data_IF_491636972847
#
_entry.id   IF_491636972847
#
_cell.length_a   1.000
_cell.length_b   1.000
_cell.length_c   1.000
_cell.angle_alpha   90.00
_cell.angle_beta   90.00
_cell.angle_gamma   90.00
#
_symmetry.space_group_name_H-M   'P 1'
#
loop_
_entity.id
_entity.type
_entity.pdbx_description
1 polymer ?
#
# COMPACT_ATOMS: atom_id res chain seq x y z
N UNK A 1 -4.36 18.88 -24.58
CA UNK A 1 -3.27 17.36 -25.11
C UNK A 1 -3.71 16.47 -23.93
N UNK A 2 -3.71 15.34 -23.77
CA UNK A 2 -3.30 14.49 -22.45
C UNK A 2 -2.06 13.82 -22.55
N UNK A 3 -1.19 13.27 -21.74
CA UNK A 3 -0.32 12.67 -21.23
C UNK A 3 -1.42 11.81 -19.72
N UNK A 4 -0.83 10.24 -20.01
CA UNK A 4 -1.59 9.82 -19.24
C UNK A 4 -0.58 8.28 -19.01
N UNK A 5 -0.05 7.69 -17.77
CA UNK A 5 0.68 6.68 -17.84
C UNK A 5 0.18 5.86 -16.36
N UNK A 6 0.72 4.94 -16.26
CA UNK A 6 0.28 3.67 -15.50
C UNK A 6 1.49 3.07 -14.77
N UNK A 7 1.73 3.00 -13.82
CA UNK A 7 2.42 2.32 -12.69
C UNK A 7 2.43 1.84 -11.49
N UNK A 8 2.97 0.58 -11.48
CA UNK A 8 2.64 -0.15 -10.36
C UNK A 8 4.16 -0.06 -9.57
N UNK A 9 3.85 0.44 -7.82
CA UNK A 9 4.71 0.54 -6.93
C UNK A 9 4.54 -0.57 -6.16
N UNK A 10 5.58 -1.03 -5.73
CA UNK A 10 6.01 -2.13 -4.97
C UNK A 10 5.96 -1.31 -2.97
N UNK A 11 5.07 -0.70 -2.76
CA UNK A 11 4.35 0.05 -1.38
C UNK A 11 2.96 -0.26 -1.20
N UNK A 12 2.79 -0.15 -0.22
CA UNK A 12 0.83 0.55 0.11
C UNK A 12 0.45 1.24 -0.12
N UNK A 13 -0.67 1.53 -0.21
CA UNK A 13 -1.28 2.93 -0.26
C UNK A 13 -1.03 4.07 0.16
N UNK A 14 -1.33 4.02 1.44
CA UNK A 14 -0.75 4.92 2.38
C UNK A 14 1.03 5.09 2.32
N UNK A 15 1.48 4.60 1.86
CA UNK A 15 3.19 4.74 2.22
C UNK A 15 3.07 5.50 0.16
N UNK A 16 2.42 5.15 -0.98
CA UNK A 16 2.40 6.23 -1.72
C UNK A 16 2.06 7.21 -1.83
N UNK A 17 0.70 7.40 -1.03
CA UNK A 17 -0.14 8.52 -0.54
C UNK A 17 0.46 10.13 0.01
N UNK A 18 1.39 9.26 1.23
CA UNK A 18 2.39 10.16 1.86
C UNK A 18 3.81 10.43 1.15
N UNK A 19 3.86 9.80 0.03
CA UNK A 19 4.95 9.75 -0.95
C UNK A 19 4.81 11.06 -1.92
N UNK A 20 3.23 10.74 -2.44
CA UNK A 20 2.68 12.13 -2.97
C UNK A 20 2.57 13.65 -1.76
N UNK A 21 2.42 13.82 -0.68
CA UNK A 21 2.19 14.80 -0.05
C UNK A 21 3.55 15.49 0.43
N UNK A 22 4.65 14.80 -0.34
CA UNK A 22 6.24 15.16 0.36
C UNK A 22 7.07 15.91 -0.96
N UNK A 23 6.98 17.13 -0.64
CA UNK A 23 7.55 18.23 -1.11
C UNK A 23 9.24 17.63 -1.94
N UNK A 24 9.89 17.05 -1.06
CA UNK A 24 10.94 16.30 -1.35
C UNK A 24 11.00 15.29 -2.37
N UNK A 25 10.08 14.50 -2.52
CA UNK A 25 9.51 13.17 -3.65
C UNK A 25 9.33 14.27 -4.91
N UNK A 26 7.98 15.13 -5.02
CA UNK A 26 8.29 16.29 -5.99
C UNK A 26 9.35 16.66 -6.70
N UNK A 27 9.99 17.20 -5.97
CA UNK A 27 11.55 17.74 -6.27
C UNK A 27 12.46 16.81 -6.86
N UNK A 28 12.77 15.22 -6.03
CA UNK A 28 13.47 13.98 -6.54
C UNK A 28 13.23 13.93 -8.07
N UNK A 29 11.37 13.30 -8.18
CA UNK A 29 11.46 13.12 -9.79
C UNK A 29 11.23 14.05 -10.75
N UNK A 30 11.80 15.42 -10.50
CA UNK A 30 11.61 16.70 -11.47
C UNK A 30 13.15 16.65 -11.47
N UNK A 31 13.98 16.40 -11.32
CA UNK A 31 15.21 16.57 -11.38
C UNK A 31 15.94 15.26 -12.66
N UNK A 32 17.02 14.99 -13.33
CA UNK A 32 17.37 16.61 -13.29
C UNK A 32 17.19 17.81 -14.77
N UNK A 33 15.93 17.39 -14.92
CA UNK A 33 15.20 17.92 -16.11
C UNK A 33 14.91 19.37 -15.27
N UNK A 34 14.01 19.24 -14.21
CA UNK A 34 13.44 20.33 -13.75
C UNK A 34 13.44 20.85 -12.57
N UNK A 35 13.75 21.76 -11.69
CA UNK A 35 14.77 22.03 -10.42
C UNK A 35 13.37 23.19 -9.75
N UNK A 36 12.53 23.11 -9.10
CA UNK A 36 11.98 24.31 -8.18
C UNK A 36 12.73 25.27 -7.28
N UNK A 37 11.90 26.19 -7.28
CA UNK A 37 12.62 27.27 -5.97
C UNK A 37 11.51 28.12 -5.36
N UNK A 38 10.91 27.23 -4.49
CA UNK A 38 9.69 28.05 -3.29
C UNK A 38 10.16 29.49 -3.36
N UNK A 39 9.08 30.34 -3.98
CA UNK A 39 8.97 31.18 -3.71
C UNK A 39 7.82 32.22 -2.77
N UNK A 40 6.90 31.36 -2.85
CA UNK A 40 6.11 31.95 -1.58
C UNK A 40 5.32 30.21 -1.28
N UNK A 41 5.51 29.78 0.28
CA UNK A 41 6.18 30.15 1.25
C UNK A 41 7.79 30.28 0.61
N UNK A 42 8.78 30.69 1.24
CA UNK A 42 9.70 30.91 0.63
C UNK A 42 11.04 29.15 1.29
N UNK A 43 10.20 28.53 1.93
CA UNK A 43 10.06 26.98 1.36
C UNK A 43 9.43 26.17 1.78
N UNK A 44 9.77 24.98 0.90
CA UNK A 44 8.28 24.07 0.45
C UNK A 44 8.33 23.37 2.09
N UNK A 45 6.63 23.21 2.30
CA UNK A 45 6.41 22.85 3.74
C UNK A 45 6.91 21.55 3.67
N UNK A 46 6.61 21.02 4.83
CA UNK A 46 6.37 19.37 5.28
C UNK A 46 5.82 18.43 4.49
N UNK A 47 4.66 18.79 4.31
CA UNK A 47 3.64 18.15 3.47
C UNK A 47 3.26 19.11 2.86
N UNK A 48 2.30 18.63 1.35
CA UNK A 48 1.12 20.07 0.76
C UNK A 48 0.02 19.55 1.44
N UNK A 49 -0.44 20.91 1.39
CA UNK A 49 -2.14 20.93 2.09
C UNK A 49 -2.68 21.08 0.71
N UNK A 50 -3.62 20.40 1.19
CA UNK A 50 -5.17 20.65 0.13
C UNK A 50 -5.78 21.91 -0.14
N UNK A 51 -5.75 22.43 -1.38
CA UNK A 51 -6.50 23.87 -0.44
C UNK A 51 -5.83 24.95 -0.65
N UNK A 52 -4.42 25.10 -0.42
CA UNK A 52 -3.49 25.63 -0.50
C UNK A 52 -2.68 25.97 -1.29
N UNK A 53 -2.00 27.18 -1.70
CA UNK A 53 -1.61 27.59 -3.05
C UNK A 53 -0.01 28.15 -2.65
N UNK A 54 1.05 27.22 -3.07
CA UNK A 54 2.46 27.67 -3.10
C UNK A 54 3.09 28.15 -4.55
N UNK A 55 3.85 29.12 -4.52
CA UNK A 55 4.23 29.64 -5.59
C UNK A 55 5.46 29.54 -6.29
N UNK A 56 6.63 28.83 -7.06
CA UNK A 56 7.92 28.41 -7.43
C UNK A 56 8.52 29.12 -8.69
N UNK A 57 9.37 29.46 -8.58
CA UNK A 57 10.21 29.13 -9.66
C UNK A 57 10.61 28.11 -10.44
N UNK A 58 10.16 27.87 -11.85
CA UNK A 58 10.78 26.72 -12.57
C UNK A 58 12.75 27.03 -13.04
N UNK A 59 13.23 25.95 -13.24
CA UNK A 59 14.60 25.91 -13.63
C UNK A 59 14.69 24.96 -14.88
N UNK A 60 14.95 24.94 -15.86
CA UNK A 60 15.53 23.79 -16.81
C UNK A 60 16.74 23.50 -16.36
N UNK A 61 16.85 22.40 -16.81
CA UNK A 61 18.25 21.83 -16.16
C UNK A 61 19.01 22.20 -14.57
N UNK A 62 18.74 23.31 -13.65
CA UNK A 62 18.75 23.54 -12.54
C UNK A 62 19.04 25.04 -13.14
N UNK A 63 19.37 25.87 -14.14
CA UNK A 63 19.97 27.26 -14.37
C UNK A 63 19.24 27.99 -15.15
N UNK A 64 18.02 27.40 -16.36
CA UNK A 64 17.58 28.79 -17.43
C UNK A 64 16.15 28.64 -16.67
N UNK A 65 16.24 29.73 -16.53
CA UNK A 65 14.49 30.35 -15.88
C UNK A 65 13.28 29.69 -16.92
N UNK A 66 12.66 28.99 -16.54
CA UNK A 66 11.52 29.13 -17.29
C UNK A 66 10.27 30.00 -16.70
N UNK A 67 10.28 30.72 -15.60
CA UNK A 67 9.49 31.75 -15.18
C UNK A 67 8.54 30.82 -14.12
N UNK A 68 7.34 31.43 -13.11
CA UNK A 68 6.89 31.16 -12.18
C UNK A 68 5.55 30.58 -12.52
N UNK A 69 5.47 29.81 -11.61
CA UNK A 69 4.38 28.22 -11.08
C UNK A 69 3.55 28.31 -9.91
N UNK A 70 2.05 28.73 -10.18
CA UNK A 70 1.69 28.20 -9.10
C UNK A 70 1.53 26.34 -8.72
N UNK A 71 1.06 26.43 -7.63
CA UNK A 71 0.81 24.94 -7.30
C UNK A 71 0.07 24.56 -6.21
N UNK A 72 -1.35 23.97 -6.72
CA UNK A 72 -2.50 24.24 -5.73
C UNK A 72 -3.17 22.74 -5.62
N UNK A 73 -2.86 21.92 -4.65
CA UNK A 73 -2.96 20.65 -4.36
C UNK A 73 -4.23 20.60 -3.82
N UNK A 74 -5.25 19.76 -4.36
CA UNK A 74 -6.51 19.03 -4.14
C UNK A 74 -6.80 17.84 -3.99
N UNK A 75 -6.72 17.19 -2.61
CA UNK A 75 -6.75 15.59 -2.89
C UNK A 75 -8.36 15.12 -2.18
N UNK A 76 -8.50 14.15 -2.74
CA UNK A 76 -10.07 13.60 -2.67
C UNK A 76 -9.62 11.58 -1.82
N UNK A 77 -10.27 11.51 -1.03
CA UNK A 77 -10.04 10.34 -0.26
C UNK A 77 -11.89 9.10 -0.48
N UNK A 78 -10.88 8.10 -0.90
CA UNK A 78 -12.85 6.94 -0.85
C UNK A 78 -11.36 5.67 -0.45
N UNK A 79 -12.42 4.58 -0.12
CA UNK A 79 -12.01 3.85 0.37
C UNK A 79 -11.41 2.59 -0.93
N UNK A 80 -11.91 3.10 -2.14
CA UNK A 80 -11.22 1.96 -3.39
C UNK A 80 -9.88 3.07 -3.92
N UNK A 81 -10.45 4.47 -3.75
CA UNK A 81 -9.24 5.00 -4.56
C UNK A 81 -8.64 6.50 -3.60
N UNK A 82 -7.48 6.85 -3.61
CA UNK A 82 -7.10 8.22 -3.50
C UNK A 82 -6.18 9.24 -4.59
N UNK A 83 -7.13 10.50 -4.52
CA UNK A 83 -6.80 11.35 -5.69
C UNK A 83 -6.14 12.51 -5.48
N UNK A 84 -5.00 12.59 -6.15
CA UNK A 84 -4.09 13.75 -5.73
C UNK A 84 -4.13 14.69 -7.05
N UNK A 85 -4.56 15.89 -6.69
CA UNK A 85 -4.70 16.77 -7.93
C UNK A 85 -3.76 18.13 -7.65
N UNK A 86 -3.11 18.73 -9.11
CA UNK A 86 -2.72 20.13 -8.93
C UNK A 86 -3.53 20.80 -10.26
N UNK A 87 -4.04 22.18 -9.42
CA UNK A 87 -5.33 22.79 -10.16
C UNK A 87 -4.61 24.23 -10.10
N UNK A 88 -2.99 24.48 -10.08
CA UNK A 88 -2.28 25.32 -10.44
C UNK A 88 -1.62 26.32 -11.82
N UNK A 89 -1.11 26.66 -12.12
CA UNK A 89 -1.06 27.35 -13.14
C UNK A 89 0.44 28.23 -13.69
N UNK A 90 0.68 28.03 -15.20
CA UNK A 90 1.90 28.84 -15.15
C UNK A 90 1.54 30.55 -14.90
N UNK A 91 2.56 30.98 -14.50
CA UNK A 91 2.13 32.70 -14.05
C UNK A 91 3.25 33.33 -15.45
N UNK A 92 4.21 32.97 -15.43
CA UNK A 92 5.50 33.59 -16.02
C UNK A 92 6.38 33.01 -17.04
N UNK A 93 6.54 33.33 -17.86
CA UNK A 93 8.16 32.91 -18.81
C UNK A 93 7.35 31.90 -20.01
N UNK A 94 8.05 30.58 -20.11
CA UNK A 94 7.70 29.43 -20.85
C UNK A 94 6.79 28.75 -20.27
N UNK A 95 6.52 28.59 -18.64
CA UNK A 95 5.35 28.29 -18.13
C UNK A 95 4.03 28.63 -18.31
N UNK A 96 3.90 30.36 -18.49
CA UNK A 96 2.64 30.93 -18.74
C UNK A 96 2.22 30.60 -19.91
N UNK A 97 3.15 29.94 -20.73
CA UNK A 97 2.28 29.81 -22.32
C UNK A 97 1.91 28.20 -22.38
N UNK A 98 1.72 27.89 -21.10
CA UNK A 98 0.02 26.69 -20.79
C UNK A 98 -0.76 27.46 -20.44
N UNK A 99 -1.89 27.48 -21.09
CA UNK A 99 -3.20 27.99 -20.67
C UNK A 99 -3.71 27.15 -19.89
N UNK A 100 -3.55 25.87 -19.33
CA UNK A 100 -4.48 25.29 -18.90
C UNK A 100 -3.62 24.29 -18.43
N UNK A 101 -3.20 23.66 -17.17
CA UNK A 101 -2.49 22.86 -16.52
C UNK A 101 -3.35 22.16 -15.16
N UNK A 102 -3.62 20.35 -15.69
CA UNK A 102 -4.22 19.62 -14.47
C UNK A 102 -3.59 18.47 -14.19
N UNK A 103 -2.73 18.28 -13.56
CA UNK A 103 -2.06 16.93 -13.05
C UNK A 103 -3.03 16.60 -12.43
N UNK A 104 -3.39 15.32 -12.44
CA UNK A 104 -3.91 14.05 -11.21
C UNK A 104 -3.52 12.84 -11.32
N UNK A 105 -3.62 12.67 -10.08
CA UNK A 105 -2.60 11.45 -9.45
C UNK A 105 -3.73 10.24 -8.86
N UNK A 106 -3.94 9.34 -9.56
CA UNK A 106 -5.09 8.48 -8.50
C UNK A 106 -4.09 6.90 -8.20
N UNK A 107 -4.37 6.92 -6.84
CA UNK A 107 -3.80 5.81 -6.29
C UNK A 107 -4.71 4.79 -5.87
N UNK A 108 -4.68 3.11 -6.16
CA UNK A 108 -5.67 2.38 -6.26
C UNK A 108 -4.53 1.04 -5.62
N UNK A 109 -5.42 0.31 -5.02
CA UNK A 109 -4.76 -0.95 -5.06
C UNK A 109 -4.97 -2.02 -5.78
N UNK A 110 -4.03 -2.49 -6.23
CA UNK A 110 -3.80 -3.92 -7.66
C UNK A 110 -4.61 -4.71 -7.20
N UNK A 111 -5.20 -5.25 -6.00
CA UNK A 111 -5.31 -6.30 -5.58
C UNK A 111 -4.72 -7.13 -5.55
N UNK A 112 -3.15 -7.32 -5.98
CA UNK A 112 -2.05 -8.25 -5.36
C UNK A 112 -1.07 -8.28 -4.91
N UNK A 113 -1.11 -6.71 -3.68
CA UNK A 113 -0.25 -6.18 -3.22
C UNK A 113 -0.04 -4.75 -3.74
N UNK A 114 0.72 -4.45 -4.69
CA UNK A 114 1.38 -3.25 -5.15
C UNK A 114 0.22 -2.09 -5.38
N UNK A 115 0.87 -1.00 -5.05
CA UNK A 115 -0.62 -0.14 -5.49
C UNK A 115 -0.20 0.62 -7.04
N UNK A 116 -1.28 0.32 -8.04
CA UNK A 116 -1.44 1.27 -9.07
C UNK A 116 -1.05 2.59 -9.19
N UNK A 117 -0.25 3.34 -9.66
CA UNK A 117 -0.56 4.87 -9.85
C UNK A 117 -0.97 5.09 -11.44
N UNK A 118 -2.17 6.01 -11.17
CA UNK A 118 -2.44 6.73 -12.70
C UNK A 118 -2.14 7.45 -12.45
N UNK A 119 -1.17 8.40 -13.34
CA UNK A 119 -0.68 10.15 -13.43
C UNK A 119 -1.04 10.20 -14.58
N UNK A 120 -1.94 11.43 -15.12
CA UNK A 120 -2.40 11.95 -15.80
C UNK A 120 -1.92 13.17 -15.81
N UNK A 121 -1.29 14.05 -16.86
CA UNK A 121 -1.72 15.87 -17.49
C UNK A 121 -2.57 16.23 -18.31
N UNK A 122 -3.35 17.00 -18.11
CA UNK A 122 -3.84 17.55 -19.21
C UNK A 122 -3.73 18.89 -19.40
N UNK A 123 -2.99 19.31 -20.60
CA UNK A 123 -2.81 20.57 -20.73
C UNK A 123 -3.17 21.20 -22.00
N UNK A 124 -2.78 22.60 -22.20
CA UNK A 124 -3.35 23.04 -23.36
C UNK A 124 -1.96 24.10 -23.64
N UNK A 125 -1.89 24.38 -24.70
CA UNK A 125 -0.11 24.95 -25.12
C UNK A 125 -0.45 25.98 -26.31
N UNK A 126 -1.78 25.95 -27.22
CA UNK A 126 -2.05 26.17 -28.34
C UNK A 126 -1.41 25.43 -29.56
N UNK A 127 -1.24 26.07 -30.30
CA UNK A 127 -0.05 25.13 -31.22
C UNK A 127 0.85 24.73 -31.22
N UNK A 128 1.31 24.86 -30.14
CA UNK A 128 2.54 24.54 -29.63
C UNK A 128 2.35 23.30 -28.75
N UNK A 129 1.10 22.83 -28.49
CA UNK A 129 0.55 21.91 -27.64
C UNK A 129 1.33 20.17 -27.94
N UNK A 130 1.82 19.80 -29.31
CA UNK A 130 2.35 18.88 -30.23
C UNK A 130 3.68 18.73 -29.31
N UNK A 131 4.35 20.27 -29.22
CA UNK A 131 6.15 19.92 -29.13
C UNK A 131 5.94 19.33 -27.75
N UNK A 132 5.05 20.21 -27.03
CA UNK A 132 5.31 20.14 -25.36
C UNK A 132 4.38 18.79 -25.01
N UNK A 133 3.62 18.18 -26.03
CA UNK A 133 3.69 16.76 -25.70
C UNK A 133 4.68 15.99 -25.54
N UNK A 134 5.18 15.98 -26.65
CA UNK A 134 6.66 15.16 -26.90
C UNK A 134 7.44 15.18 -25.64
N UNK A 135 8.09 16.64 -25.29
CA UNK A 135 8.49 16.63 -23.70
C UNK A 135 8.11 16.00 -22.55
N UNK A 136 6.26 16.41 -22.05
CA UNK A 136 5.71 16.17 -21.35
C UNK A 136 6.03 14.42 -21.13
N UNK A 137 5.37 13.80 -22.54
CA UNK A 137 5.71 12.73 -22.24
C UNK A 137 6.86 12.07 -21.90
N UNK A 138 7.80 12.11 -22.16
CA UNK A 138 9.30 12.19 -21.97
C UNK A 138 9.57 12.08 -20.36
N UNK A 139 9.15 13.16 -19.91
CA UNK A 139 9.14 13.72 -18.61
C UNK A 139 8.61 12.98 -17.77
N UNK A 140 7.10 12.70 -17.95
CA UNK A 140 6.03 11.72 -17.40
C UNK A 140 7.10 10.35 -17.15
N UNK A 141 7.30 9.17 -18.46
CA UNK A 141 8.09 8.30 -18.23
C UNK A 141 9.41 8.22 -17.32
N UNK A 142 10.38 9.13 -17.63
CA UNK A 142 11.48 9.25 -16.30
C UNK A 142 10.94 9.66 -15.27
N UNK A 143 9.54 10.60 -14.74
CA UNK A 143 9.26 10.73 -13.29
C UNK A 143 8.92 9.04 -12.92
N UNK A 144 8.42 8.45 -13.64
CA UNK A 144 7.76 7.07 -13.16
C UNK A 144 9.00 6.66 -12.62
N UNK A 145 10.17 5.86 -14.03
CA UNK A 145 11.27 5.94 -13.14
C UNK A 145 12.20 5.48 -12.36
N UNK A 146 11.90 7.27 -12.05
CA UNK A 146 12.66 7.71 -10.38
C UNK A 146 11.99 7.46 -9.41
N UNK A 147 10.34 7.26 -9.88
CA UNK A 147 8.94 6.94 -8.45
C UNK A 147 9.72 5.46 -8.36
N UNK A 148 9.72 4.78 -9.08
CA UNK A 148 9.99 3.16 -8.68
C UNK A 148 11.25 2.77 -8.12
N UNK A 149 12.33 4.03 -8.55
CA UNK A 149 13.45 3.77 -7.58
C UNK A 149 13.06 4.35 -6.37
N UNK A 150 12.94 5.43 -6.12
CA UNK A 150 12.37 5.85 -4.58
C UNK A 150 11.42 5.10 -3.80
N UNK A 151 10.35 4.41 -4.35
CA UNK A 151 9.78 3.73 -3.63
C UNK A 151 10.14 2.48 -2.11
N UNK A 152 11.59 2.23 -2.74
CA UNK A 152 11.95 2.09 -1.17
C UNK A 152 11.96 2.96 -0.17
N UNK A 153 12.54 3.97 -0.40
CA UNK A 153 12.51 4.88 0.76
C UNK A 153 10.97 5.35 1.33
N UNK A 154 10.30 5.34 0.87
CA UNK A 154 8.66 5.52 0.96
C UNK A 154 8.22 4.60 2.30
N UNK A 155 8.62 3.04 2.13
CA UNK A 155 8.34 1.98 3.05
C UNK A 155 8.76 2.16 4.34
N UNK A 156 8.12 1.91 5.47
CA UNK A 156 7.74 1.85 6.80
C UNK A 156 8.94 1.16 7.11
N UNK A 157 9.78 1.24 8.40
CA UNK A 157 11.10 0.04 8.82
C UNK A 157 10.30 -1.08 8.47
N UNK A 158 9.36 -1.20 9.07
CA UNK A 158 8.39 -2.57 9.76
C UNK A 158 8.20 -3.58 8.23
N UNK A 159 7.60 -2.63 7.17
CA UNK A 159 7.47 -2.93 5.61
C UNK A 159 8.78 -3.64 4.94
N UNK A 160 9.94 -3.13 4.99
CA UNK A 160 11.12 -3.15 4.70
C UNK A 160 11.86 -4.17 5.30
N UNK A 161 11.61 -4.42 6.63
CA UNK A 161 11.90 -5.43 7.84
C UNK A 161 11.14 -6.74 7.02
N UNK A 162 10.06 -6.81 6.91
CA UNK A 162 9.15 -8.12 6.54
C UNK A 162 9.98 -8.74 5.03
N UNK A 163 9.84 -7.30 4.09
CA UNK A 163 10.57 -8.07 2.87
C UNK A 163 11.94 -8.22 2.54
N UNK A 164 12.78 -8.05 3.39
CA UNK A 164 14.05 -8.99 4.09
C UNK A 164 13.62 -9.94 4.27
N UNK A 165 12.68 -10.28 4.92
CA UNK A 165 12.59 -11.75 6.00
C UNK A 165 12.08 -12.32 5.19
N UNK A 166 11.45 -12.14 4.22
CA UNK A 166 10.66 -12.94 2.90
C UNK A 166 11.82 -13.02 1.61
N UNK A 167 12.54 -12.42 1.79
CA UNK A 167 13.71 -12.73 0.67
C UNK A 167 14.56 -13.77 1.05
N UNK A 168 14.88 -13.77 2.56
CA UNK A 168 15.96 -14.52 2.90
C UNK A 168 15.28 -16.06 3.11
N UNK A 169 13.85 -16.15 4.02
CA UNK A 169 13.84 -17.53 3.89
C UNK A 169 12.73 -18.33 3.06
N UNK A 170 12.61 -19.33 2.78
CA UNK A 170 12.53 -20.03 2.22
C UNK A 170 11.03 -20.30 2.90
N UNK A 171 9.72 -19.75 2.24
CA UNK A 171 8.78 -20.57 2.56
C UNK A 171 8.29 -21.84 2.30
N UNK A 172 7.54 -22.58 2.70
CA UNK A 172 7.01 -23.80 2.84
C UNK A 172 6.34 -24.22 1.83
N UNK A 173 5.17 -23.37 1.48
CA UNK A 173 3.87 -23.56 0.20
C UNK A 173 2.89 -24.06 0.90
N UNK A 174 3.09 -25.33 2.40
CA UNK A 174 1.92 -25.52 2.67
C UNK A 174 1.49 -24.44 3.98
N UNK A 175 -0.29 -24.88 3.97
CA UNK A 175 -0.79 -24.24 5.17
C UNK A 175 -0.11 -25.07 6.57
N UNK A 176 -0.56 -23.96 7.68
CA UNK A 176 -0.20 -24.22 8.91
C UNK A 176 -1.34 -25.43 9.51
N UNK A 177 -0.74 -26.63 9.47
CA UNK A 177 -1.24 -27.62 10.30
C UNK A 177 -2.66 -27.28 11.63
N UNK A 178 -1.98 -26.50 11.95
CA UNK A 178 -3.10 -26.13 13.24
C UNK A 178 -4.27 -25.33 12.77
N UNK A 179 -3.80 -24.71 11.72
CA UNK A 179 -5.17 -23.54 11.05
C UNK A 179 -6.23 -25.18 9.99
N UNK A 180 -5.60 -25.80 9.54
CA UNK A 180 -6.29 -26.45 9.39
C UNK A 180 -6.98 -27.34 10.04
N UNK A 181 -6.30 -27.68 11.19
CA UNK A 181 -7.17 -28.39 12.26
C UNK A 181 -8.62 -27.50 13.13
N UNK A 182 -8.15 -26.52 12.92
CA UNK A 182 -9.38 -25.45 13.66
C UNK A 182 -10.32 -25.10 12.42
N UNK A 183 -9.55 -25.14 11.23
CA UNK A 183 -10.55 -24.55 10.24
C UNK A 183 -11.67 -25.81 9.50
N UNK A 184 -10.95 -26.98 9.54
CA UNK A 184 -12.01 -27.97 8.97
C UNK A 184 -13.01 -28.17 9.54
N UNK A 185 -13.89 -28.39 8.57
CA UNK A 185 -15.10 -28.28 9.51
C UNK A 185 -16.43 -27.19 9.11
N UNK A 186 -15.36 -25.83 9.44
CA UNK A 186 -16.66 -24.79 8.99
C UNK A 186 -16.95 -24.86 7.96
N UNK A 187 -18.42 -24.30 7.62
CA UNK A 187 -19.08 -23.84 6.67
C UNK A 187 -18.33 -22.17 6.04
N UNK A 188 -18.17 -22.96 4.60
CA UNK A 188 -17.16 -21.24 4.06
C UNK A 188 -17.91 -20.05 4.41
N UNK A 189 -17.63 -19.40 4.11
CA UNK A 189 -18.17 -17.93 4.12
C UNK A 189 -16.66 -16.75 3.41
N UNK A 190 -17.04 -15.59 4.32
CA UNK A 190 -15.79 -14.65 4.04
C UNK A 190 -15.18 -14.86 5.28
N UNK A 191 -13.31 -14.59 4.52
CA UNK A 191 -12.29 -15.08 5.59
C UNK A 191 -11.61 -13.88 5.52
N UNK A 192 -10.65 -13.32 6.63
CA UNK A 192 -9.68 -12.40 7.00
C UNK A 192 -8.48 -13.31 6.98
N UNK A 193 -7.31 -13.29 6.46
CA UNK A 193 -6.07 -13.88 6.79
C UNK A 193 -5.19 -12.27 7.33
N UNK A 194 -4.84 -12.24 8.35
CA UNK A 194 -3.87 -11.19 8.66
C UNK A 194 -2.34 -11.59 9.11
N UNK A 195 -1.65 -11.23 8.04
CA UNK A 195 -0.03 -11.32 7.85
C UNK A 195 -0.01 -12.63 7.25
N UNK A 196 -0.64 -12.73 6.28
CA UNK A 196 -0.85 -13.67 5.43
C UNK A 196 0.63 -14.44 4.35
N UNK A 197 1.23 -13.30 4.77
CA UNK A 197 3.28 -13.65 3.44
C UNK A 197 2.55 -13.87 2.40
N UNK A 198 3.18 -15.20 2.03
CA UNK A 198 3.12 -15.77 0.72
C UNK A 198 2.11 -16.48 0.50
N UNK A 199 0.97 -16.36 1.42
CA UNK A 199 -0.52 -16.52 1.31
C UNK A 199 -1.31 -18.56 1.27
N UNK A 200 -0.08 -19.21 2.00
CA UNK A 200 -0.04 -20.63 1.84
C UNK A 200 -1.66 -20.96 3.00
N UNK A 201 -2.27 -20.46 3.89
CA UNK A 201 -3.41 -19.99 4.31
C UNK A 201 -4.31 -19.74 3.60
N UNK A 202 -4.37 -18.76 3.20
CA UNK A 202 -5.19 -18.13 2.25
C UNK A 202 -5.91 -18.64 1.04
N UNK A 203 -4.77 -19.41 0.49
CA UNK A 203 -4.88 -20.31 -1.09
C UNK A 203 -5.55 -21.73 -0.20
N UNK A 204 -5.16 -22.11 0.68
CA UNK A 204 -5.93 -23.40 1.71
C UNK A 204 -7.60 -22.79 1.62
N UNK A 205 -7.23 -22.25 2.50
CA UNK A 205 -8.64 -21.45 3.04
C UNK A 205 -9.84 -21.06 1.49
N UNK A 206 -9.09 -20.64 0.54
CA UNK A 206 -9.78 -20.45 -0.88
C UNK A 206 -10.15 -21.51 -1.31
N UNK A 207 -9.62 -23.03 -1.18
CA UNK A 207 -9.71 -24.23 -1.26
C UNK A 207 -10.73 -24.87 -0.85
N UNK A 208 -10.87 -24.45 0.46
CA UNK A 208 -11.94 -24.83 1.18
C UNK A 208 -13.46 -24.16 1.03
N UNK A 209 -13.47 -23.26 0.27
CA UNK A 209 -14.89 -22.11 -0.47
C UNK A 209 -14.88 -21.10 0.18
N UNK A 210 -13.61 -20.81 1.18
CA UNK A 210 -14.08 -19.38 1.10
C UNK A 210 -13.34 -17.72 0.21
N UNK A 211 -13.89 -17.31 0.72
CA UNK A 211 -13.66 -15.81 -0.05
C UNK A 211 -12.55 -14.99 1.16
N UNK A 212 -11.64 -15.31 0.35
CA UNK A 212 -10.61 -14.61 1.13
C UNK A 212 -9.79 -13.31 0.99
N UNK A 213 -10.04 -12.46 2.04
CA UNK A 213 -8.85 -11.36 2.11
C UNK A 213 -7.82 -11.60 2.75
N UNK A 214 -6.60 -11.19 1.85
CA UNK A 214 -5.71 -11.48 2.28
C UNK A 214 -4.53 -10.39 2.59
N UNK A 215 -4.05 -10.39 4.20
CA UNK A 215 -3.50 -8.78 4.25
C UNK A 215 -1.78 -9.26 4.73
N UNK A 216 -1.10 -8.31 3.81
CA UNK A 216 0.38 -8.47 4.72
C UNK A 216 0.98 -7.49 4.83
N UNK A 217 2.01 -6.42 4.65
CA UNK A 217 2.53 -5.55 5.41
C UNK A 217 3.39 -5.07 4.03
N UNK A 218 4.44 -7.14 3.29
CA UNK A 218 4.77 -6.97 2.43
C UNK A 218 4.22 -7.08 1.46
N UNK A 219 4.59 -5.76 -0.09
CA UNK A 219 3.35 -6.12 -1.44
C UNK A 219 4.76 -6.99 -1.95
N UNK A 220 5.96 -7.47 -1.60
CA UNK A 220 6.67 -8.39 -2.36
C UNK A 220 5.78 -10.06 -2.01
N UNK A 221 5.51 -10.46 -0.75
CA UNK A 221 4.99 -11.50 -0.27
C UNK A 221 3.63 -11.29 -0.74
N UNK A 222 3.04 -10.92 -0.93
CA UNK A 222 1.47 -10.78 -1.24
C UNK A 222 1.64 -11.11 -2.99
N UNK A 223 2.64 -10.51 -4.08
CA UNK A 223 2.98 -10.22 -5.40
C UNK A 223 3.20 -12.28 -5.26
N UNK A 224 4.06 -13.04 -4.67
CA UNK A 224 4.46 -14.07 -4.83
C UNK A 224 3.52 -15.11 -4.47
N UNK A 225 2.30 -14.85 -3.62
CA UNK A 225 0.94 -15.25 -3.31
C UNK A 225 0.12 -15.30 -4.43
N UNK A 226 0.10 -14.50 -5.33
CA UNK A 226 -0.86 -14.37 -6.10
C UNK A 226 -0.27 -15.23 -7.39
N UNK A 227 1.20 -15.36 -7.44
CA UNK A 227 1.88 -16.14 -8.83
C UNK A 227 1.56 -17.36 -8.21
N UNK A 228 1.63 -17.70 -6.63
CA UNK A 228 1.43 -19.40 -6.43
C UNK A 228 -0.36 -19.87 -6.56
N UNK A 229 -1.24 -18.63 -6.43
CA UNK A 229 -2.72 -18.95 -6.94
C UNK A 229 -2.77 -19.23 -8.18
N UNK A 230 -1.86 -18.78 -9.06
CA UNK A 230 -2.00 -18.57 -10.61
C UNK A 230 -1.68 -19.82 -10.91
N UNK A 231 -0.27 -20.31 -10.51
CA UNK A 231 -0.13 -21.36 -10.89
C UNK A 231 -0.79 -22.38 -10.75
N UNK A 232 -1.12 -22.45 -9.21
CA UNK A 232 -2.55 -23.64 -8.71
C UNK A 232 -3.48 -23.75 -9.79
N UNK A 233 -4.55 -22.60 -9.92
CA UNK A 233 -5.25 -22.50 -10.51
C UNK A 233 -5.29 -22.84 -12.29
N UNK A 234 -3.73 -22.39 -12.67
CA UNK A 234 -3.84 -22.88 -13.94
C UNK A 234 -3.40 -24.52 -13.71
N UNK A 235 -3.12 -24.98 -12.83
CA UNK A 235 -3.35 -26.60 -12.61
C UNK A 235 -4.31 -27.29 -12.76
N UNK A 236 -5.36 -26.46 -11.90
CA UNK A 236 -6.71 -27.62 -11.89
C UNK A 236 -7.25 -26.89 -11.97
N UNK A 237 -7.75 -25.68 -12.46
CA UNK A 237 -8.63 -25.25 -13.55
C UNK A 237 -9.76 -24.94 -12.36
N UNK A 238 -9.66 -24.95 -11.02
CA UNK A 238 -10.26 -24.64 -9.56
C UNK A 238 -10.45 -23.19 -9.55
N UNK A 239 -11.53 -22.08 -9.43
CA UNK A 239 -11.35 -21.00 -8.94
C UNK A 239 -10.78 -20.70 -7.08
N UNK A 240 -10.02 -19.90 -7.05
CA UNK A 240 -9.54 -19.76 -5.78
C UNK A 240 -9.88 -18.04 -5.68
N UNK A 241 -10.84 -17.60 -4.60
CA UNK A 241 -11.26 -15.98 -4.81
C UNK A 241 -10.66 -15.56 -3.44
N UNK A 242 -9.30 -14.94 -3.85
CA UNK A 242 -8.22 -13.96 -3.09
C UNK A 242 -8.33 -12.85 -3.24
N UNK A 243 -8.20 -11.95 -2.34
CA UNK A 243 -8.34 -10.78 -2.69
C UNK A 243 -7.13 -10.49 -1.47
N UNK A 244 -5.73 -9.88 -2.41
CA UNK A 244 -4.74 -9.61 -1.88
C UNK A 244 -4.29 -7.89 -1.61
N UNK A 245 -4.48 -7.66 -0.30
CA UNK A 245 -4.52 -6.33 0.27
C UNK A 245 -2.94 -5.95 1.24
N UNK A 246 -1.65 -4.92 0.61
CA UNK A 246 -0.67 -4.42 1.20
C UNK A 246 -1.33 -3.69 2.19
N UNK A 247 -0.75 -3.73 3.15
CA UNK A 247 -1.70 -2.81 4.38
C UNK A 247 -0.84 -3.20 5.93
N UNK A 248 -0.07 -2.04 6.57
CA UNK A 248 -0.18 -2.12 7.99
C UNK A 248 -1.37 -2.01 8.81
N UNK A 249 -1.12 -3.21 9.74
CA UNK A 249 -2.97 -3.13 10.43
C UNK A 249 -2.94 -2.57 11.38
N UNK A 250 -1.14 -2.02 12.28
CA UNK A 250 -1.18 -1.72 13.30
C UNK A 250 -1.55 0.31 13.22
N UNK A 251 -1.30 0.46 12.03
CA UNK A 251 -1.16 2.24 11.52
C UNK A 251 -2.65 2.09 10.79
N UNK A 252 -3.09 1.58 10.12
CA UNK A 252 -4.33 1.22 9.17
C UNK A 252 -5.91 0.74 9.40
N UNK A 253 -6.60 0.73 9.37
CA UNK A 253 -8.02 0.23 9.40
C UNK A 253 -7.87 -1.52 8.70
N UNK A 254 -8.94 -2.13 8.98
CA UNK A 254 -8.99 -3.22 8.19
C UNK A 254 -9.94 -3.21 7.24
N UNK A 255 -9.92 -4.31 6.17
CA UNK A 255 -10.84 -3.66 4.77
C UNK A 255 -12.51 -3.98 6.35
N UNK A 256 -13.08 -3.52 5.35
CA UNK A 256 -14.91 -3.52 5.58
C UNK A 256 -15.25 -4.88 5.11
N UNK A 257 -15.99 -5.51 5.48
CA UNK A 257 -17.25 -6.43 4.78
C UNK A 257 -18.40 -5.82 5.44
N UNK A 258 -19.59 -5.72 4.51
CA UNK A 258 -21.35 -5.58 5.08
C UNK A 258 -21.54 -5.88 6.26
N UNK A 259 -21.43 -7.39 5.91
CA UNK A 259 -21.69 -8.06 7.75
C UNK A 259 -20.87 -8.65 8.37
N UNK A 260 -19.40 -8.38 8.00
CA UNK A 260 -18.42 -9.25 8.94
C UNK A 260 -17.98 -9.85 8.54
N UNK A 261 -16.51 -10.39 8.45
CA UNK A 261 -16.02 -11.57 8.35
C UNK A 261 -16.29 -13.00 9.07
N UNK A 262 -16.97 -13.93 8.44
CA UNK A 262 -17.38 -15.15 8.95
C UNK A 262 -15.96 -15.91 9.97
N UNK A 263 -14.81 -15.68 9.04
CA UNK A 263 -13.49 -16.64 9.47
C UNK A 263 -12.66 -15.26 9.50
N UNK A 264 -11.64 -15.05 10.95
CA UNK A 264 -10.87 -14.12 10.86
C UNK A 264 -9.26 -15.05 11.28
N UNK A 265 -8.21 -14.94 10.59
CA UNK A 265 -7.31 -16.07 11.14
C UNK A 265 -5.97 -14.67 11.13
N UNK A 266 -4.86 -15.67 12.23
CA UNK A 266 -4.07 -14.87 12.29
C UNK A 266 -2.68 -16.02 12.91
N UNK A 267 -1.61 -16.50 11.98
CA UNK A 267 -1.08 -17.52 11.68
C UNK A 267 0.59 -16.84 11.93
N UNK A 268 1.00 -17.41 13.16
CA UNK A 268 2.27 -16.73 14.05
C UNK A 268 2.76 -14.75 13.58
N UNK A 269 1.31 -14.12 14.09
CA UNK A 269 1.31 -12.80 13.26
C UNK A 269 1.76 -11.85 14.25
N UNK A 270 3.56 -11.34 14.16
CA UNK A 270 4.50 -10.79 14.89
C UNK A 270 3.61 -9.42 15.36
N UNK A 271 2.89 -8.95 15.93
CA UNK A 271 2.88 -7.72 16.15
C UNK A 271 3.71 -7.69 17.66
N UNK A 272 3.95 -6.37 17.98
CA UNK A 272 4.72 -5.48 19.19
C UNK A 272 3.72 -6.16 20.52
N UNK A 273 4.31 -6.47 21.59
CA UNK A 273 3.11 -6.34 22.55
C UNK A 273 2.26 -5.54 22.92
N UNK A 274 2.94 -3.82 22.74
CA UNK A 274 1.92 -2.71 23.46
C UNK A 274 0.84 -2.47 21.94
N UNK A 275 0.83 -3.21 20.95
CA UNK A 275 -0.10 -2.78 19.86
C UNK A 275 -1.01 -4.29 19.70
N UNK A 276 -0.38 -4.83 20.23
CA UNK A 276 -1.20 -6.39 20.01
C UNK A 276 -2.91 -6.88 20.75
N UNK A 277 -3.12 -5.63 21.87
CA UNK A 277 -4.60 -5.78 22.27
C UNK A 277 -5.06 -4.82 21.38
N UNK A 278 -4.73 -3.77 21.03
CA UNK A 278 -5.33 -3.06 19.93
C UNK A 278 -5.47 -3.99 18.24
N UNK A 279 -4.86 -4.66 18.15
CA UNK A 279 -5.11 -5.32 16.39
C UNK A 279 -5.76 -6.26 16.79
N UNK A 280 -5.93 -6.82 18.20
CA UNK A 280 -6.88 -7.88 18.15
C UNK A 280 -8.76 -7.42 18.64
N UNK A 281 -8.68 -6.13 19.19
CA UNK A 281 -10.19 -5.87 19.13
C UNK A 281 -10.11 -5.51 17.79
N UNK A 282 -9.21 -4.83 16.83
CA UNK A 282 -10.00 -4.36 15.27
C UNK A 282 -10.45 -5.75 14.42
N UNK A 283 -9.47 -6.86 14.95
CA UNK A 283 -10.13 -8.39 14.40
C UNK A 283 -11.32 -8.62 15.08
N UNK A 284 -11.94 -8.47 16.30
CA UNK A 284 -12.89 -9.03 16.75
C UNK A 284 -13.96 -7.54 16.32
N UNK A 285 -13.81 -6.78 16.20
CA UNK A 285 -14.74 -5.97 15.72
C UNK A 285 -15.42 -5.94 14.09
N UNK A 286 -14.25 -6.71 13.50
CA UNK A 286 -14.51 -7.12 11.73
C UNK A 286 -15.29 -7.97 11.76
N UNK A 287 -15.53 -9.30 13.37
CA UNK A 287 -16.25 -10.64 12.84
C UNK A 287 -17.65 -9.98 12.58
N UNK A 288 -18.42 -11.22 11.93
CA UNK A 288 -20.01 -11.41 11.32
C UNK A 288 -19.83 -11.73 12.90
N UNK A 289 -21.50 -11.73 12.67
CA UNK A 289 -22.19 -12.48 13.97
C UNK A 289 -22.15 -13.96 13.96
N UNK A 290 -21.82 -14.32 15.12
CA UNK A 290 -21.19 -15.85 15.13
C UNK A 290 -19.69 -16.14 14.24
N UNK A 291 -19.41 -15.49 13.52
CA UNK A 291 -18.36 -15.29 13.39
C UNK A 291 -16.94 -16.49 14.21
N UNK A 292 -16.15 -17.05 13.36
CA UNK A 292 -14.57 -17.40 14.26
C UNK A 292 -13.41 -16.90 14.21
N UNK A 293 -12.51 -16.48 15.03
CA UNK A 293 -11.57 -15.65 15.47
C UNK A 293 -10.13 -17.09 15.54
N UNK A 294 -9.58 -17.66 14.82
CA UNK A 294 -8.51 -18.16 14.90
C UNK A 294 -7.33 -17.19 15.33
N UNK A 295 -6.05 -17.58 16.30
CA UNK A 295 -5.23 -16.76 16.20
C UNK A 295 -4.43 -17.99 16.62
N UNK A 296 -2.98 -18.40 16.25
CA UNK A 296 -2.28 -19.33 16.38
C UNK A 296 -0.60 -18.43 16.80
N UNK A 297 -0.02 -18.64 17.83
CA UNK A 297 0.53 -17.85 18.31
C UNK A 297 1.84 -19.27 18.82
N UNK A 298 3.01 -18.58 19.11
CA UNK A 298 3.84 -19.06 20.35
C UNK A 298 3.56 -18.99 21.80
N UNK A 299 3.60 -20.36 22.49
CA UNK A 299 3.18 -20.49 23.88
C UNK A 299 4.05 -19.58 24.84
N UNK A 300 4.13 -19.02 25.79
CA UNK A 300 5.00 -18.87 26.38
C UNK A 300 6.44 -19.87 26.99
N UNK A 301 4.99 -21.23 27.72
CA UNK A 301 5.66 -22.42 28.31
C UNK A 301 6.80 -23.04 27.30
N UNK A 302 7.19 -23.03 26.00
CA UNK A 302 8.12 -22.83 25.12
C UNK A 302 9.74 -22.84 25.62
N UNK A 303 9.50 -21.84 26.43
CA UNK A 303 11.03 -21.50 27.21
C UNK A 303 11.83 -22.73 27.87
N UNK A 304 11.24 -23.84 28.37
CA UNK A 304 11.54 -24.57 29.47
C UNK A 304 12.02 -25.67 28.86
N UNK A 305 12.01 -25.81 27.20
CA UNK A 305 12.53 -27.35 26.44
C UNK A 305 13.50 -27.30 25.99
N UNK A 306 14.24 -25.82 25.73
CA UNK A 306 15.72 -25.76 25.22
C UNK A 306 15.78 -25.79 23.45
N UNK A 307 14.64 -25.53 23.11
CA UNK A 307 14.41 -25.21 21.79
C UNK A 307 14.45 -23.72 21.85
N UNK A 308 15.44 -23.23 20.68
CA UNK A 308 15.27 -21.80 20.30
C UNK A 308 14.30 -21.24 20.01
N UNK A 309 12.80 -20.54 20.55
CA UNK A 309 11.79 -20.71 20.56
C UNK A 309 11.82 -18.99 20.39
N UNK A 310 10.54 -18.40 19.50
CA UNK A 310 11.34 -16.52 19.15
C UNK A 310 11.15 -15.72 20.60
N UNK A 311 11.84 -14.85 20.11
CA UNK A 311 11.96 -13.72 21.58
C UNK A 311 10.41 -13.65 22.11
N UNK A 312 10.80 -13.35 23.36
CA UNK A 312 9.90 -13.29 24.70
C UNK A 312 8.98 -12.52 24.73
N UNK A 313 8.64 -11.65 23.23
CA UNK A 313 7.73 -10.26 23.13
C UNK A 313 6.92 -10.63 22.11
N UNK A 314 7.35 -11.66 21.61
CA UNK A 314 6.04 -12.45 20.27
C UNK A 314 5.45 -13.44 21.10
N UNK A 315 5.83 -14.05 22.12
CA UNK A 315 4.97 -14.64 22.86
C UNK A 315 3.42 -14.33 23.70
N UNK A 316 2.87 -15.11 23.82
CA UNK A 316 1.20 -14.78 24.74
C UNK A 316 0.74 -15.77 25.20
N UNK A 317 -0.01 -15.98 26.35
CA UNK A 317 -0.58 -16.63 27.17
C UNK A 317 -2.52 -15.95 26.69
N UNK A 318 -3.24 -17.21 26.79
CA UNK A 318 -4.82 -17.10 27.15
C UNK A 318 -5.10 -16.13 27.79
N UNK A 319 -4.47 -15.94 28.93
CA UNK A 319 -5.55 -14.67 30.13
C UNK A 319 -5.18 -13.30 28.85
N UNK A 320 -3.49 -13.22 27.97
CA UNK A 320 -3.66 -11.97 27.58
C UNK A 320 -4.70 -11.95 26.30
N UNK A 321 -5.13 -12.97 25.65
CA UNK A 321 -6.02 -13.10 24.66
C UNK A 321 -7.32 -12.62 25.07
N UNK A 322 -8.35 -13.56 25.93
CA UNK A 322 -9.27 -13.17 26.80
C UNK A 322 -9.17 -11.72 27.11
N UNK A 323 -7.72 -11.22 28.20
CA UNK A 323 -8.07 -9.90 27.94
C UNK A 323 -8.48 -8.69 27.00
N UNK A 324 -8.65 -9.28 25.50
CA UNK A 324 -8.83 -8.07 24.24
C UNK A 324 -10.00 -8.79 23.74
N UNK A 325 -10.62 -9.74 24.10
CA UNK A 325 -11.84 -9.93 23.68
C UNK A 325 -12.98 -9.75 24.69
N UNK A 326 -13.79 -9.09 24.05
CA UNK A 326 -14.85 -8.76 24.93
C UNK A 326 -15.69 -9.78 25.82
N UNK A 327 -15.73 -9.77 26.81
CA UNK A 327 -16.83 -11.10 27.44
C UNK A 327 -18.32 -11.04 26.55
N UNK A 328 -18.96 -11.80 25.68
CA UNK A 328 -19.91 -11.95 25.74
C UNK A 328 -21.33 -12.29 26.75
#
# INVERSE_FOLDING_TARGET
>A
MKVSLRVMLPCTVSEAWAALHDPAVFTAVSKPFLRFRPLNPEEFPKAWSTGSTYVVEGLALGFIPLGHQEINPVTTESDTEKTFSDNGRGISGALGLVSSFRHRMTLRPSGVGPTELQDELEFDAGVLSPLFWLGFRMFWWWRHRVMKKLVSSWRSEAGLSWDERYTRKKWSGNPNSSLVAAVSGLTPGTALDLGCGEGADALWLAEQGFEVTALDASPLALARGEEHRRAQVTRDHQPRIIRWIAQDVITEPLPESPTGFDLITASFFHVPATERKRVWKKMVAALARGGTLVIIGHAIEEATSGVHGPPQHLRFDHAELRGAIPKS
#
